data_IF_676752428726
#
_entry.id   IF_676752428726
#
_cell.length_a   1.000
_cell.length_b   1.000
_cell.length_c   1.000
_cell.angle_alpha   90.00
_cell.angle_beta   90.00
_cell.angle_gamma   90.00
#
_symmetry.space_group_name_H-M   'P 1'
#
loop_
_entity.id
_entity.type
_entity.pdbx_description
1 polymer ?
#
# COMPACT_ATOMS: atom_id res chain seq x y z
N UNK A 1 -13.20 -67.72 -6.16
CA UNK A 1 -14.58 -68.03 -6.40
C UNK A 1 -14.75 -68.38 -4.74
N UNK A 2 -15.92 -67.39 -3.66
CA UNK A 2 -15.68 -66.23 -4.17
C UNK A 2 -16.11 -65.59 -2.68
N UNK A 3 -15.50 -64.25 -2.69
CA UNK A 3 -15.62 -63.47 -1.75
C UNK A 3 -16.33 -62.49 -2.40
N UNK A 4 -17.76 -62.65 -1.31
CA UNK A 4 -19.04 -61.66 -1.14
C UNK A 4 -19.25 -62.12 0.56
N UNK A 5 -18.87 -61.28 1.33
CA UNK A 5 -18.95 -61.12 2.84
C UNK A 5 -18.51 -60.12 3.08
N UNK A 6 -18.74 -58.78 2.66
CA UNK A 6 -17.94 -57.61 3.22
C UNK A 6 -18.82 -56.46 2.74
N UNK A 7 -19.88 -55.41 3.49
CA UNK A 7 -20.35 -54.82 3.63
C UNK A 7 -21.75 -54.70 3.27
N UNK A 8 -22.75 -55.49 3.66
CA UNK A 8 -23.97 -55.34 3.65
C UNK A 8 -24.08 -54.07 4.76
N UNK A 9 -23.76 -52.80 5.04
CA UNK A 9 -24.09 -51.89 5.10
C UNK A 9 -25.46 -51.75 5.43
N UNK A 10 -26.07 -51.84 6.74
CA UNK A 10 -27.55 -51.84 7.38
C UNK A 10 -28.06 -50.22 6.97
N UNK A 11 -28.64 -50.28 5.84
CA UNK A 11 -29.37 -49.12 4.96
C UNK A 11 -30.55 -48.55 5.51
N UNK A 12 -31.17 -49.64 6.22
CA UNK A 12 -32.35 -49.24 6.98
C UNK A 12 -32.08 -48.64 8.66
N UNK A 13 -30.70 -48.97 9.05
CA UNK A 13 -30.38 -48.95 10.45
C UNK A 13 -29.97 -47.32 10.37
N UNK A 14 -29.25 -47.15 9.37
CA UNK A 14 -28.87 -45.85 8.89
C UNK A 14 -29.05 -45.13 9.12
N UNK A 15 -30.21 -45.44 7.78
CA UNK A 15 -31.68 -43.93 7.57
C UNK A 15 -32.52 -43.57 8.98
N UNK A 16 -32.83 -45.12 9.60
CA UNK A 16 -33.17 -44.77 10.88
C UNK A 16 -32.71 -43.55 11.99
N UNK A 17 -31.63 -43.74 11.62
CA UNK A 17 -30.51 -42.92 12.89
C UNK A 17 -30.60 -41.15 12.31
N UNK A 18 -30.59 -41.24 11.02
CA UNK A 18 -30.77 -40.01 10.03
C UNK A 18 -32.73 -39.35 10.47
N UNK A 19 -32.93 -39.84 11.82
CA UNK A 19 -34.22 -39.28 11.86
C UNK A 19 -33.94 -37.44 12.21
N UNK A 20 -35.01 -36.94 11.43
CA UNK A 20 -35.05 -35.65 10.85
C UNK A 20 -34.35 -34.20 11.78
N UNK A 21 -35.30 -35.39 13.78
CA UNK A 21 -35.19 -34.94 14.66
C UNK A 21 -33.62 -34.40 14.70
N UNK A 22 -32.50 -35.67 14.68
CA UNK A 22 -31.36 -35.70 15.15
C UNK A 22 -29.83 -34.68 14.00
N UNK A 23 -31.01 -34.34 13.12
CA UNK A 23 -30.31 -33.53 11.94
C UNK A 23 -30.32 -32.25 11.71
N UNK A 24 -31.91 -31.79 12.75
CA UNK A 24 -31.77 -30.15 13.03
C UNK A 24 -30.79 -29.98 13.38
N UNK A 25 -30.04 -30.00 15.16
CA UNK A 25 -29.23 -29.55 15.84
C UNK A 25 -27.67 -29.59 15.24
N UNK A 26 -27.10 -30.57 14.62
CA UNK A 26 -25.94 -30.08 13.95
C UNK A 26 -25.75 -29.15 12.39
N UNK A 27 -26.96 -29.43 11.90
CA UNK A 27 -27.33 -28.06 11.19
C UNK A 27 -27.13 -26.77 11.08
N UNK A 28 -28.20 -26.70 12.58
CA UNK A 28 -28.16 -25.37 12.94
C UNK A 28 -26.74 -24.91 13.54
N UNK A 29 -26.04 -26.09 14.03
CA UNK A 29 -24.73 -25.70 14.72
C UNK A 29 -23.43 -24.96 13.36
N UNK A 30 -23.72 -25.94 12.43
CA UNK A 30 -23.10 -25.71 11.51
C UNK A 30 -23.39 -24.77 10.99
N UNK A 31 -24.67 -23.87 10.37
CA UNK A 31 -25.09 -22.31 10.00
C UNK A 31 -24.42 -21.74 10.49
N UNK A 32 -24.65 -21.58 12.63
CA UNK A 32 -23.64 -20.56 13.31
C UNK A 32 -22.42 -19.99 13.05
N UNK A 33 -22.06 -21.73 12.95
CA UNK A 33 -20.31 -21.53 12.20
C UNK A 33 -20.08 -20.85 10.89
N UNK A 34 -20.64 -21.16 10.24
CA UNK A 34 -20.69 -20.56 8.94
C UNK A 34 -20.60 -19.11 8.39
N UNK A 35 -21.87 -18.59 9.79
CA UNK A 35 -22.40 -17.78 9.62
C UNK A 35 -21.14 -16.33 10.64
N UNK A 36 -20.60 -17.16 11.30
CA UNK A 36 -19.74 -16.46 12.16
C UNK A 36 -17.96 -16.63 11.41
N UNK A 37 -18.27 -17.34 10.72
CA UNK A 37 -16.62 -17.72 9.95
C UNK A 37 -17.07 -16.47 8.50
N UNK A 38 -18.59 -16.54 8.22
CA UNK A 38 -18.70 -15.39 7.01
C UNK A 38 -18.20 -13.62 7.75
N UNK A 39 -18.79 -13.69 8.65
CA UNK A 39 -18.46 -12.25 9.15
C UNK A 39 -17.23 -11.71 9.67
N UNK A 40 -16.19 -12.90 10.16
CA UNK A 40 -15.24 -12.54 10.10
C UNK A 40 -14.06 -12.28 8.91
N UNK A 41 -14.54 -13.25 7.98
CA UNK A 41 -13.93 -12.95 6.33
C UNK A 41 -14.67 -11.55 5.75
N UNK A 42 -15.83 -11.06 6.11
CA UNK A 42 -15.82 -9.69 5.72
C UNK A 42 -15.14 -8.70 6.81
N UNK A 43 -15.16 -9.21 8.00
CA UNK A 43 -14.27 -8.41 8.80
C UNK A 43 -12.70 -8.00 8.37
N UNK A 44 -12.49 -9.00 8.55
CA UNK A 44 -10.86 -9.22 7.61
C UNK A 44 -10.17 -8.52 6.75
N UNK A 45 -11.83 -8.49 5.65
CA UNK A 45 -11.63 -8.44 4.47
C UNK A 45 -11.86 -6.40 3.82
N UNK A 46 -12.84 -6.29 4.62
CA UNK A 46 -13.06 -4.48 4.91
C UNK A 46 -11.80 -3.93 5.56
N UNK A 47 -11.05 -4.67 6.69
CA UNK A 47 -10.04 -4.16 7.00
C UNK A 47 -8.52 -3.70 6.34
N UNK A 48 -8.73 -4.26 5.98
CA UNK A 48 -7.96 -4.83 4.54
C UNK A 48 -7.70 -3.62 3.32
N UNK A 49 -9.22 -3.67 2.81
CA UNK A 49 -9.03 -2.55 1.85
C UNK A 49 -9.30 -1.19 2.40
N UNK A 50 -9.53 -0.95 3.73
CA UNK A 50 -9.78 0.14 4.32
C UNK A 50 -8.54 0.31 5.02
N UNK A 51 -7.66 -0.43 5.51
CA UNK A 51 -5.99 0.18 6.03
C UNK A 51 -5.08 0.88 5.14
N UNK A 52 -5.55 2.22 5.10
CA UNK A 52 -4.00 3.16 5.01
C UNK A 52 -2.96 3.00 5.13
N UNK A 53 -1.78 3.21 4.50
CA UNK A 53 -0.80 3.37 4.76
C UNK A 53 -0.88 4.12 5.86
N UNK A 54 0.21 3.61 7.19
CA UNK A 54 0.62 3.85 8.15
C UNK A 54 1.45 5.02 8.40
N UNK A 55 1.72 4.84 10.15
CA UNK A 55 3.03 5.45 10.20
C UNK A 55 4.23 4.67 10.20
N UNK A 56 3.76 3.51 10.07
CA UNK A 56 5.20 2.96 10.11
C UNK A 56 5.69 2.12 7.98
N UNK A 57 4.52 2.92 7.64
CA UNK A 57 5.15 2.43 6.00
C UNK A 57 6.56 3.76 5.74
N UNK A 58 7.71 2.95 5.18
CA UNK A 58 8.70 3.68 4.44
C UNK A 58 8.72 3.80 2.99
N UNK A 59 9.16 4.78 2.75
CA UNK A 59 9.07 5.48 1.44
C UNK A 59 10.85 5.63 0.95
N UNK A 60 11.25 5.01 -0.13
CA UNK A 60 12.70 5.24 -0.81
C UNK A 60 12.14 5.72 -2.18
N UNK A 61 12.89 6.80 -2.58
CA UNK A 61 12.75 7.68 -3.91
C UNK A 61 13.62 7.80 -4.37
N UNK A 62 13.66 7.30 -5.76
CA UNK A 62 14.94 7.88 -6.59
C UNK A 62 14.55 8.49 -7.83
N UNK A 63 14.84 9.72 -7.38
CA UNK A 63 14.50 10.21 -8.79
C UNK A 63 16.19 11.28 -9.60
N UNK A 64 15.74 11.41 -11.12
CA UNK A 64 16.32 12.10 -11.57
C UNK A 64 15.34 13.74 -12.29
N UNK A 65 16.64 15.06 -11.73
CA UNK A 65 15.40 16.09 -11.42
C UNK A 65 16.48 17.23 -11.80
N UNK A 66 16.42 18.52 -12.33
CA UNK A 66 16.81 19.58 -12.87
C UNK A 66 16.20 20.37 -11.73
N UNK A 67 15.01 20.64 -10.84
CA UNK A 67 15.06 21.54 -9.79
C UNK A 67 15.09 20.71 -8.13
N UNK A 68 15.47 21.17 -7.00
CA UNK A 68 14.96 20.64 -6.00
C UNK A 68 14.36 21.57 -5.18
N UNK A 69 13.03 21.97 -4.47
CA UNK A 69 12.90 22.70 -3.45
C UNK A 69 13.19 21.87 -2.09
N UNK A 70 13.75 22.69 -0.85
CA UNK A 70 13.93 21.95 0.23
C UNK A 70 13.46 23.38 1.37
N UNK A 71 12.96 22.57 2.67
CA UNK A 71 13.08 23.83 3.57
C UNK A 71 13.38 22.95 5.08
N UNK A 72 14.64 23.56 5.16
CA UNK A 72 15.10 22.63 6.76
C UNK A 72 14.27 22.37 7.71
N UNK A 73 14.53 21.80 8.66
CA UNK A 73 13.55 21.59 9.94
C UNK A 73 14.25 21.74 10.53
N UNK A 74 14.23 21.42 12.41
CA UNK A 74 14.88 22.00 13.50
C UNK A 74 16.20 20.85 13.48
N UNK A 75 15.98 19.44 12.90
CA UNK A 75 17.27 18.64 13.09
C UNK A 75 18.41 19.49 12.57
N UNK A 76 19.23 18.57 12.88
CA UNK A 76 20.84 18.92 12.71
C UNK A 76 21.34 18.96 11.33
N UNK A 77 20.89 20.06 10.67
CA UNK A 77 21.43 20.23 9.26
C UNK A 77 22.66 20.33 9.07
N UNK A 78 23.33 18.87 8.02
CA UNK A 78 24.54 19.21 7.45
C UNK A 78 24.73 20.23 6.75
N UNK A 79 25.70 20.87 7.17
CA UNK A 79 26.71 22.02 6.26
C UNK A 79 26.78 21.33 4.47
N UNK A 80 26.80 22.70 3.93
CA UNK A 80 26.73 22.09 2.67
C UNK A 80 28.32 22.38 2.15
N UNK A 81 29.57 21.88 1.72
CA UNK A 81 30.43 22.44 1.07
C UNK A 81 30.49 23.20 -0.06
N UNK A 82 30.98 23.83 -0.61
CA UNK A 82 31.12 24.81 -2.08
C UNK A 82 32.41 25.12 -2.09
N UNK A 83 33.08 23.91 -3.20
CA UNK A 83 34.72 23.77 -3.87
C UNK A 83 34.56 25.37 -4.29
N UNK A 84 34.14 25.89 -5.33
CA UNK A 84 34.08 26.95 -6.53
C UNK A 84 33.20 27.61 -6.73
N UNK A 85 32.38 28.92 -6.29
CA UNK A 85 31.54 29.42 -5.98
C UNK A 85 31.10 31.24 -6.20
N UNK A 86 30.29 31.41 -6.66
CA UNK A 86 29.97 33.28 -7.05
C UNK A 86 28.88 33.68 -6.36
N UNK A 87 28.65 34.69 -5.90
CA UNK A 87 27.45 35.31 -5.61
C UNK A 87 26.65 36.24 -7.01
N UNK A 88 25.75 35.93 -6.82
CA UNK A 88 24.99 36.40 -8.33
C UNK A 88 24.12 37.55 -8.08
N UNK A 89 24.70 37.97 -6.56
CA UNK A 89 23.99 40.18 -5.79
C UNK A 89 25.30 39.99 -4.84
N UNK A 90 25.30 41.52 -5.10
CA UNK A 90 26.15 42.11 -3.58
C UNK A 90 25.79 42.04 -2.77
N UNK A 91 25.88 41.83 -1.24
CA UNK A 91 25.82 41.80 0.11
C UNK A 91 26.49 42.30 0.91
N UNK A 92 25.90 43.31 1.61
CA UNK A 92 26.47 44.30 2.47
C UNK A 92 27.19 43.30 3.93
N UNK A 93 26.57 42.58 3.96
CA UNK A 93 26.82 41.76 5.14
C UNK A 93 27.70 40.39 5.30
N UNK A 94 28.23 40.10 4.16
CA UNK A 94 28.86 39.56 3.84
C UNK A 94 30.36 40.13 3.14
N UNK A 95 31.31 40.47 4.14
CA UNK A 95 33.21 40.92 4.33
C UNK A 95 33.97 40.15 3.14
N UNK A 96 34.11 41.41 2.29
CA UNK A 96 35.52 40.61 1.13
C UNK A 96 34.68 39.75 0.29
N UNK A 97 33.31 39.58 0.39
CA UNK A 97 32.60 38.94 -0.93
C UNK A 97 31.93 39.75 -2.02
N UNK A 98 32.29 39.99 -2.95
CA UNK A 98 31.98 40.99 -4.53
C UNK A 98 31.03 40.24 -5.22
N UNK A 99 30.08 40.16 -5.68
CA UNK A 99 29.26 39.73 -6.81
C UNK A 99 30.18 39.71 -7.99
N UNK A 100 29.74 38.16 -8.32
CA UNK A 100 30.73 37.56 -9.56
C UNK A 100 31.49 36.65 -10.20
N UNK A 101 32.40 37.41 -8.95
CA UNK A 101 33.82 37.04 -8.29
C UNK A 101 33.81 35.55 -7.87
N UNK A 102 34.69 34.52 -8.66
CA UNK A 102 34.45 32.94 -7.99
C UNK A 102 35.51 32.91 -6.57
N UNK A 103 35.05 32.45 -5.67
CA UNK A 103 35.59 31.78 -4.47
C UNK A 103 35.76 30.22 -4.20
N UNK A 104 37.19 30.23 -3.46
CA UNK A 104 37.19 28.57 -3.26
C UNK A 104 36.91 28.25 -1.93
N UNK A 105 36.25 27.12 -1.09
CA UNK A 105 36.13 26.81 -0.15
C UNK A 105 34.97 27.50 0.85
N UNK A 106 33.52 27.76 0.53
CA UNK A 106 32.76 28.04 0.87
C UNK A 106 31.83 27.15 1.60
N UNK A 107 31.56 27.13 2.74
CA UNK A 107 30.89 26.44 3.83
C UNK A 107 29.66 27.06 3.89
N UNK A 108 28.08 26.32 3.46
CA UNK A 108 26.88 26.84 3.60
C UNK A 108 26.10 26.16 4.34
N UNK A 109 25.60 26.59 5.69
CA UNK A 109 24.53 26.25 6.63
C UNK A 109 23.21 27.21 6.34
N UNK A 110 21.89 25.93 6.41
CA UNK A 110 20.93 26.66 6.27
C UNK A 110 19.79 26.42 7.61
N UNK A 111 19.25 27.36 8.01
CA UNK A 111 18.38 27.38 9.10
C UNK A 111 16.89 27.16 8.63
N UNK A 112 16.03 26.97 9.72
CA UNK A 112 14.73 26.46 9.90
C UNK A 112 13.76 27.22 9.06
N UNK A 113 14.14 28.93 8.95
CA UNK A 113 13.26 29.64 8.40
C UNK A 113 13.06 29.91 6.70
N UNK A 114 14.46 29.33 6.59
CA UNK A 114 14.53 29.58 4.80
C UNK A 114 14.03 28.68 4.02
N UNK A 115 13.83 28.77 2.77
CA UNK A 115 13.20 28.41 1.67
C UNK A 115 14.54 27.81 0.54
N UNK A 116 14.61 26.71 0.31
CA UNK A 116 16.11 26.36 -0.70
C UNK A 116 15.22 26.07 -1.91
N UNK A 117 16.06 26.61 -2.88
CA UNK A 117 15.82 26.04 -4.28
C UNK A 117 17.45 25.84 -5.11
N UNK A 118 17.26 24.32 -5.39
CA UNK A 118 18.60 23.89 -6.15
C UNK A 118 18.14 24.16 -7.72
N UNK A 119 18.48 24.64 -8.27
CA UNK A 119 18.45 24.51 -10.06
C UNK A 119 19.70 23.94 -10.36
N UNK A 120 19.88 23.00 -11.41
CA UNK A 120 20.72 22.93 -12.74
C UNK A 120 20.22 23.89 -13.63
N UNK A 121 21.49 25.23 -13.81
CA UNK A 121 21.29 26.31 -14.45
C UNK A 121 21.63 26.01 -16.36
N UNK A 122 22.96 25.44 -16.14
CA UNK A 122 23.78 25.25 -17.31
C UNK A 122 24.51 24.03 -16.93
N UNK A 123 24.97 23.05 -17.92
CA UNK A 123 26.04 21.89 -17.66
C UNK A 123 27.41 23.05 -16.70
N UNK A 124 27.20 21.79 -15.74
CA UNK A 124 28.36 22.31 -14.92
C UNK A 124 27.83 23.73 -13.49
N UNK A 125 26.80 24.25 -13.99
CA UNK A 125 26.71 25.75 -13.29
C UNK A 125 25.25 24.82 -11.96
N UNK A 126 25.56 24.89 -10.81
CA UNK A 126 24.41 24.60 -9.64
C UNK A 126 24.10 26.01 -9.16
N UNK A 127 22.38 26.15 -9.36
CA UNK A 127 22.08 27.59 -8.86
C UNK A 127 21.74 27.53 -7.36
N UNK A 128 21.85 28.20 -6.48
CA UNK A 128 20.93 27.51 -5.29
C UNK A 128 20.87 28.82 -4.46
N UNK A 129 19.18 28.82 -4.57
CA UNK A 129 18.20 30.28 -4.11
C UNK A 129 18.22 30.12 -2.60
N UNK A 130 17.68 30.89 -1.85
CA UNK A 130 17.33 31.16 -0.46
C UNK A 130 16.65 32.39 -0.27
N UNK A 131 15.80 31.60 0.32
CA UNK A 131 14.41 33.08 0.45
C UNK A 131 13.71 32.75 1.89
N UNK A 132 13.11 33.56 2.38
CA UNK A 132 11.80 33.34 3.40
C UNK A 132 10.72 33.93 3.20
N UNK A 133 9.79 33.10 4.25
CA UNK A 133 8.43 33.97 4.23
C UNK A 133 8.21 34.79 4.80
N UNK A 134 9.52 34.57 5.82
CA UNK A 134 9.54 35.60 7.36
C UNK A 134 10.53 36.61 7.40
N UNK A 135 10.37 38.06 7.10
CA UNK A 135 11.57 38.88 7.11
C UNK A 135 12.39 38.90 8.41
N UNK A 136 13.51 39.54 7.71
CA UNK A 136 14.01 39.64 8.77
C UNK A 136 14.74 38.40 10.06
N UNK A 137 14.59 37.29 9.43
CA UNK A 137 14.81 36.00 10.01
C UNK A 137 16.67 35.73 9.38
N UNK A 138 17.19 35.10 10.67
CA UNK A 138 18.40 34.33 9.46
C UNK A 138 17.91 33.36 8.70
N UNK A 139 18.42 33.05 7.72
CA UNK A 139 17.96 32.56 6.37
C UNK A 139 19.10 31.25 6.53
N UNK A 140 20.50 31.69 6.39
CA UNK A 140 21.62 31.14 6.39
C UNK A 140 22.62 31.52 6.62
N UNK A 141 23.73 30.93 6.65
CA UNK A 141 25.61 31.23 7.02
C UNK A 141 26.39 30.80 6.20
N UNK A 142 26.94 31.90 5.63
CA UNK A 142 28.17 31.54 4.68
C UNK A 142 29.58 31.58 5.16
N UNK A 143 30.09 30.44 5.63
CA UNK A 143 31.81 30.40 6.71
C UNK A 143 32.95 30.27 5.32
N UNK A 144 33.99 31.35 4.60
CA UNK A 144 34.28 31.25 3.52
C UNK A 144 36.30 31.86 4.65
N UNK A 145 37.39 31.74 3.37
CA UNK A 145 38.15 32.18 4.08
C UNK A 145 38.67 33.68 4.51
N UNK A 146 37.57 34.49 4.01
CA UNK A 146 37.25 35.75 3.93
C UNK A 146 36.53 36.06 5.66
N UNK A 147 35.96 35.33 6.31
CA UNK A 147 34.66 35.49 7.23
C UNK A 147 33.63 34.80 7.07
N UNK A 148 33.01 35.51 8.54
CA UNK A 148 31.62 34.55 8.53
C UNK A 148 30.38 35.44 8.09
N UNK A 149 29.65 35.18 7.00
CA UNK A 149 28.43 35.97 6.46
C UNK A 149 27.24 35.62 6.95
N UNK A 150 26.38 36.25 7.90
CA UNK A 150 24.89 35.67 8.61
C UNK A 150 23.97 36.43 7.21
N UNK A 151 23.26 35.50 6.59
CA UNK A 151 22.19 35.81 5.48
C UNK A 151 20.56 36.05 5.92
N UNK A 152 20.21 37.11 6.32
CA UNK A 152 19.11 38.07 6.35
C UNK A 152 17.72 37.85 4.92
N UNK A 153 18.65 38.15 3.85
CA UNK A 153 17.65 38.67 2.69
C UNK A 153 17.82 37.35 1.90
N UNK A 154 17.02 37.59 0.51
CA UNK A 154 16.84 36.96 -0.50
C UNK A 154 18.20 36.30 -0.95
N UNK A 155 19.36 35.35 -0.79
CA UNK A 155 20.90 34.74 -1.24
C UNK A 155 20.23 34.11 -2.39
N UNK A 156 21.52 34.32 -3.44
CA UNK A 156 21.46 33.77 -4.79
C UNK A 156 23.25 33.41 -5.30
N UNK A 157 23.34 31.78 -4.67
CA UNK A 157 25.28 31.80 -5.10
C UNK A 157 24.65 30.77 -6.32
N UNK A 158 25.66 30.54 -7.14
CA UNK A 158 26.57 29.84 -8.12
C UNK A 158 27.29 28.90 -7.84
N UNK A 159 27.21 27.61 -7.82
CA UNK A 159 28.98 26.46 -7.99
C UNK A 159 29.13 25.95 -9.19
N UNK A 160 30.24 25.86 -9.32
CA UNK A 160 30.64 25.67 -10.69
C UNK A 160 31.51 23.99 -10.25
N UNK A 161 30.98 23.17 -11.01
CA UNK A 161 31.64 22.26 -11.11
C UNK A 161 33.06 21.70 -11.88
N UNK A 162 33.51 21.21 -11.58
CA UNK A 162 35.09 21.13 -12.54
C UNK A 162 35.76 19.57 -12.81
N UNK A 163 36.62 19.26 -13.50
CA UNK A 163 36.99 18.52 -13.48
C UNK A 163 37.92 17.90 -11.76
N UNK A 164 38.46 19.20 -11.36
CA UNK A 164 39.16 18.50 -9.88
C UNK A 164 38.19 18.70 -9.04
N UNK A 165 36.58 18.90 -9.17
CA UNK A 165 35.81 18.42 -8.16
C UNK A 165 34.81 18.40 -8.66
N UNK A 166 34.52 17.16 -9.26
CA UNK A 166 33.59 16.57 -10.43
C UNK A 166 31.67 16.85 -9.62
N UNK A 167 32.26 16.38 -8.27
CA UNK A 167 30.68 15.87 -7.58
C UNK A 167 30.24 17.08 -6.99
N UNK A 168 29.11 17.56 -6.54
CA UNK A 168 28.45 18.17 -5.84
C UNK A 168 27.70 17.37 -4.75
N UNK A 169 27.83 17.45 -3.55
CA UNK A 169 26.84 16.07 -2.75
C UNK A 169 25.79 17.59 -1.67
N UNK A 170 24.95 16.74 -1.17
CA UNK A 170 24.21 17.90 -0.32
C UNK A 170 23.09 17.03 0.27
N UNK A 171 22.89 16.65 1.42
CA UNK A 171 22.40 15.97 2.48
C UNK A 171 21.25 16.93 2.96
N UNK A 172 19.79 16.55 2.97
CA UNK A 172 18.72 17.30 3.24
C UNK A 172 17.95 16.29 4.24
N UNK A 173 17.68 17.69 5.16
CA UNK A 173 16.20 17.27 6.23
C UNK A 173 15.31 18.33 6.47
N UNK A 174 14.43 17.83 6.18
CA UNK A 174 12.77 18.58 6.25
C UNK A 174 11.97 18.44 4.96
N UNK A 175 11.25 19.51 4.85
CA UNK A 175 10.35 19.19 3.65
C UNK A 175 11.02 19.37 1.93
N UNK A 176 11.09 18.32 1.47
CA UNK A 176 11.16 18.29 0.00
C UNK A 176 10.15 18.63 -1.26
N UNK A 177 10.64 19.24 -2.29
CA UNK A 177 9.78 19.42 -3.47
C UNK A 177 11.19 18.74 -4.55
N UNK A 178 10.21 18.01 -5.79
CA UNK A 178 11.06 17.47 -6.39
C UNK A 178 10.94 17.69 -7.97
N UNK A 179 11.30 18.43 -8.60
CA UNK A 179 10.51 18.76 -9.59
C UNK A 179 9.78 20.17 -9.40
N UNK A 180 9.04 20.86 -10.22
CA UNK A 180 8.68 21.96 -10.30
C UNK A 180 7.02 22.10 -10.69
N UNK A 181 6.05 22.18 -9.99
CA UNK A 181 4.71 22.35 -10.71
C UNK A 181 4.25 23.45 -11.86
N UNK A 182 4.11 22.77 -12.78
CA UNK A 182 4.04 23.56 -14.40
C UNK A 182 2.72 23.99 -14.18
N UNK A 183 2.35 25.41 -14.49
CA UNK A 183 1.19 26.06 -14.99
C UNK A 183 1.18 25.98 -16.32
N UNK A 184 0.39 26.27 -17.13
CA UNK A 184 0.29 26.77 -18.72
C UNK A 184 0.65 28.34 -19.15
N UNK A 185 1.33 28.99 -18.31
CA UNK A 185 1.43 29.76 -17.96
C UNK A 185 3.10 30.26 -18.29
N UNK A 186 3.98 29.04 -18.17
CA UNK A 186 5.36 29.17 -18.22
C UNK A 186 6.09 30.28 -19.15
N UNK A 187 6.60 31.47 -19.04
CA UNK A 187 7.45 32.34 -20.01
C UNK A 187 8.55 31.64 -19.75
N UNK A 188 9.45 30.61 -19.24
CA UNK A 188 10.27 30.51 -19.23
C UNK A 188 10.44 29.11 -19.25
N UNK A 189 11.86 28.12 -19.93
CA UNK A 189 11.98 26.98 -19.68
C UNK A 189 11.77 25.96 -18.97
N UNK A 190 10.46 24.69 -18.23
CA UNK A 190 10.32 24.76 -17.66
C UNK A 190 11.62 23.73 -16.87
N UNK A 191 11.76 23.62 -15.76
CA UNK A 191 12.98 22.68 -14.92
C UNK A 191 11.96 21.75 -14.63
N UNK A 192 12.05 19.87 -14.77
CA UNK A 192 11.02 19.44 -14.44
C UNK A 192 11.73 18.34 -13.76
N UNK A 193 11.25 17.27 -12.80
CA UNK A 193 11.33 15.83 -12.89
C UNK A 193 11.63 15.20 -14.42
N UNK A 194 12.79 14.19 -14.28
CA UNK A 194 13.05 13.33 -15.66
C UNK A 194 12.67 12.70 -15.64
N UNK A 195 12.73 11.71 -14.20
CA UNK A 195 12.11 10.17 -14.13
C UNK A 195 13.16 9.95 -12.80
N UNK A 196 11.89 8.93 -12.16
CA UNK A 196 12.51 8.31 -10.84
C UNK A 196 11.16 6.85 -10.56
N UNK A 197 11.36 6.67 -9.52
CA UNK A 197 10.57 5.72 -8.56
C UNK A 197 10.32 6.10 -7.08
N UNK A 198 8.76 5.39 -7.11
CA UNK A 198 9.03 5.39 -5.33
C UNK A 198 8.57 3.86 -5.16
N UNK A 199 9.71 3.50 -4.04
CA UNK A 199 9.73 2.20 -3.09
C UNK A 199 8.94 2.40 -2.10
N UNK A 200 7.25 1.67 -1.74
CA UNK A 200 6.74 1.59 -0.48
C UNK A 200 7.19 0.45 0.20
N UNK A 201 7.56 0.78 0.82
CA UNK A 201 7.63 -0.99 2.20
C UNK A 201 6.38 -0.43 3.43
N UNK A 202 6.07 -1.58 3.76
CA UNK A 202 4.96 -1.54 4.66
C UNK A 202 4.84 -2.83 5.64
N UNK A 203 3.79 -2.90 6.50
CA UNK A 203 3.94 -3.88 7.26
C UNK A 203 3.17 -5.15 7.10
N UNK A 204 3.80 -6.42 7.02
CA UNK A 204 2.06 -7.13 6.39
C UNK A 204 0.93 -7.12 7.90
N UNK A 205 -0.35 -7.32 7.18
CA UNK A 205 -1.54 -7.50 7.61
C UNK A 205 -1.52 -8.03 9.03
N UNK A 206 -0.61 -9.31 8.90
CA UNK A 206 -0.49 -10.53 9.93
C UNK A 206 0.37 -10.68 10.95
N UNK A 207 1.73 -10.26 10.30
CA UNK A 207 2.75 -10.50 10.55
C UNK A 207 3.61 -8.93 10.91
N UNK A 208 4.91 -8.50 11.69
CA UNK A 208 5.27 -7.19 12.02
C UNK A 208 6.39 -7.33 10.46
N UNK A 209 6.67 -8.14 9.41
CA UNK A 209 7.34 -8.24 8.89
C UNK A 209 6.98 -7.70 7.92
N UNK A 210 7.91 -6.87 7.00
CA UNK A 210 8.11 -5.57 6.33
C UNK A 210 7.82 -6.49 4.59
N UNK A 211 7.20 -5.79 4.13
CA UNK A 211 6.55 -6.19 2.25
C UNK A 211 6.83 -5.21 1.55
N UNK A 212 7.53 -5.24 1.17
CA UNK A 212 7.81 -4.48 -0.65
C UNK A 212 6.41 -4.51 -1.07
N UNK A 213 5.58 -3.19 -1.53
CA UNK A 213 4.53 -2.93 -2.35
C UNK A 213 5.14 -2.64 -3.58
N UNK A 214 4.51 -2.72 -4.88
CA UNK A 214 4.80 -2.27 -6.15
C UNK A 214 5.57 -0.42 -6.13
N UNK A 215 6.94 -0.90 -7.07
CA UNK A 215 7.70 0.67 -6.98
C UNK A 215 5.83 1.82 -7.71
N UNK A 216 5.99 2.76 -7.62
CA UNK A 216 5.48 3.57 -8.52
C UNK A 216 6.51 4.50 -9.51
N UNK A 217 6.29 4.28 -10.59
CA UNK A 217 7.03 5.34 -11.86
C UNK A 217 6.80 6.44 -11.83
N UNK A 218 8.13 7.08 -11.61
CA UNK A 218 7.51 9.00 -11.93
C UNK A 218 8.03 9.48 -13.46
N UNK A 219 7.22 10.00 -13.53
CA UNK A 219 7.02 10.60 -15.08
C UNK A 219 7.57 11.95 -15.42
N UNK A 220 8.14 12.46 -16.79
CA UNK A 220 8.97 13.32 -16.93
C UNK A 220 7.84 14.95 -16.60
N UNK A 221 7.76 15.51 -16.10
CA UNK A 221 6.91 16.65 -15.52
C UNK A 221 6.69 16.45 -14.62
N UNK A 222 6.39 15.27 -13.41
CA UNK A 222 5.84 15.15 -12.00
C UNK A 222 6.19 16.07 -11.49
N UNK A 223 5.71 16.48 -9.99
CA UNK A 223 6.02 17.32 -8.94
C UNK A 223 5.96 16.09 -7.82
N UNK A 224 7.02 15.72 -7.10
CA UNK A 224 6.69 15.15 -6.10
C UNK A 224 6.56 15.97 -4.00
N UNK A 225 6.20 15.79 -3.82
CA UNK A 225 6.06 16.93 -2.35
C UNK A 225 5.93 15.52 -1.37
N UNK A 226 7.03 15.95 -0.36
CA UNK A 226 7.49 14.83 0.32
C UNK A 226 7.52 16.10 1.42
N UNK A 227 6.41 15.85 2.48
CA UNK A 227 6.41 16.72 3.71
C UNK A 227 6.94 16.12 5.00
N UNK A 228 7.54 17.16 5.96
CA UNK A 228 8.43 16.66 6.73
C UNK A 228 6.89 16.59 8.21
N UNK A 229 6.63 15.48 8.62
CA UNK A 229 5.85 15.31 9.90
C UNK A 229 6.44 15.38 11.05
N UNK A 230 5.72 15.83 12.40
CA UNK A 230 6.20 15.86 13.34
C UNK A 230 6.72 15.01 14.00
N UNK A 231 6.54 13.67 13.40
CA UNK A 231 6.93 12.08 13.92
C UNK A 231 8.21 11.58 13.22
N UNK A 232 8.60 12.42 11.92
CA UNK A 232 9.66 11.65 11.41
C UNK A 232 10.02 12.74 10.15
N UNK A 233 10.97 13.50 10.14
CA UNK A 233 11.45 14.17 9.04
C UNK A 233 12.05 13.39 7.75
N UNK A 234 11.47 13.47 6.78
CA UNK A 234 12.05 13.17 5.57
C UNK A 234 14.34 13.41 5.46
N UNK A 235 14.20 12.77 4.63
CA UNK A 235 15.93 12.72 4.89
C UNK A 235 16.19 12.47 3.21
N UNK A 236 17.12 13.07 2.64
CA UNK A 236 17.62 13.20 1.37
C UNK A 236 19.23 13.08 1.06
N UNK A 237 19.71 12.73 -0.27
CA UNK A 237 21.07 13.18 -0.34
C UNK A 237 21.25 13.07 -2.21
N UNK A 238 21.65 14.45 -2.35
CA UNK A 238 21.55 14.97 -3.43
C UNK A 238 22.75 14.52 -4.50
N UNK A 239 23.09 14.66 -4.92
CA UNK A 239 24.42 14.61 -6.08
C UNK A 239 24.16 14.92 -7.98
N UNK A 240 24.65 15.75 -7.90
CA UNK A 240 25.00 17.17 -9.03
C UNK A 240 26.77 16.30 -9.87
N UNK A 241 27.25 15.50 -11.06
CA UNK A 241 28.31 15.56 -11.61
C UNK A 241 28.78 16.17 -12.57
N UNK A 242 29.79 15.97 -12.95
CA UNK A 242 30.18 17.22 -14.26
C UNK A 242 30.14 16.42 -14.98
N UNK A 243 29.69 17.69 -16.19
CA UNK A 243 28.84 17.18 -17.29
C UNK A 243 27.42 16.25 -17.37
N UNK A 244 26.90 16.05 -16.29
CA UNK A 244 25.61 16.17 -16.48
C UNK A 244 24.33 17.12 -15.94
N UNK A 245 23.42 16.31 -16.98
CA UNK A 245 21.97 17.80 -16.67
C UNK A 245 21.23 17.42 -16.14
N UNK A 246 21.69 16.80 -15.03
CA UNK A 246 20.25 16.50 -13.67
C UNK A 246 21.02 16.19 -12.39
N UNK A 247 19.92 16.79 -11.66
CA UNK A 247 20.29 16.43 -10.29
C UNK A 247 19.78 15.12 -9.87
N UNK A 248 20.45 13.85 -9.14
CA UNK A 248 20.29 12.60 -8.74
C UNK A 248 19.92 12.59 -7.56
N UNK A 249 18.83 12.60 -7.01
CA UNK A 249 18.13 12.41 -5.46
C UNK A 249 17.71 11.07 -4.70
N UNK A 250 18.66 10.47 -3.88
CA UNK A 250 17.59 9.24 -2.89
C UNK A 250 17.11 10.03 -1.77
N UNK A 251 15.98 9.84 -1.39
CA UNK A 251 15.32 10.25 -0.40
C UNK A 251 14.50 9.16 0.12
N UNK A 252 14.42 9.40 1.51
CA UNK A 252 13.61 8.34 3.02
C UNK A 252 12.71 9.11 3.43
N UNK A 253 11.84 8.55 3.61
CA UNK A 253 10.85 9.22 4.50
C UNK A 253 9.61 8.22 5.32
N UNK A 254 9.50 8.42 6.84
CA UNK A 254 8.87 7.05 7.30
C UNK A 254 7.53 7.34 7.66
N UNK A 255 6.48 7.02 7.84
CA UNK A 255 5.15 7.40 8.00
C UNK A 255 4.53 8.51 7.10
N UNK A 256 3.47 9.05 7.50
CA UNK A 256 2.69 9.78 6.69
C UNK A 256 2.23 9.99 4.98
N UNK A 257 2.53 11.06 4.56
CA UNK A 257 1.73 11.18 2.96
C UNK A 257 2.78 11.69 2.03
N UNK A 258 3.25 10.88 1.20
CA UNK A 258 3.66 11.93 -0.17
C UNK A 258 2.89 12.00 -1.36
N UNK A 259 3.11 13.26 -1.66
CA UNK A 259 2.20 13.67 -3.25
C UNK A 259 2.58 13.51 -4.14
N UNK A 260 1.96 13.25 -4.99
CA UNK A 260 2.64 13.49 -6.58
C UNK A 260 1.70 14.07 -7.71
N UNK A 261 2.27 15.36 -7.81
CA UNK A 261 0.95 16.12 -8.66
C UNK A 261 1.66 16.17 -10.47
N UNK A 262 0.71 15.88 -11.31
CA UNK A 262 0.71 15.14 -12.29
C UNK A 262 1.34 17.06 -12.80
N UNK A 263 1.43 16.50 -14.67
CA UNK A 263 1.86 18.48 -15.24
C UNK A 263 0.37 18.56 -15.36
N UNK A 264 0.72 20.44 -15.16
CA UNK A 264 -0.85 21.01 -15.68
C UNK A 264 -2.03 20.34 -14.82
N UNK A 265 -1.76 19.96 -13.60
CA UNK A 265 -2.81 19.60 -12.68
C UNK A 265 -3.04 20.71 -11.98
N UNK A 266 -3.94 21.02 -11.79
CA UNK A 266 -4.54 22.42 -10.91
C UNK A 266 -4.87 21.63 -9.43
N UNK A 267 -4.41 20.31 -8.73
CA UNK A 267 -5.00 19.77 -8.05
C UNK A 267 -3.42 19.76 -7.01
N UNK A 268 -3.74 19.72 -5.70
CA UNK A 268 -3.03 19.65 -4.41
C UNK A 268 -1.88 18.28 -4.47
N UNK A 269 -2.02 17.84 -5.02
CA UNK A 269 -1.37 16.72 -5.56
C UNK A 269 -2.01 15.24 -4.89
N UNK A 270 -2.09 14.34 -5.64
CA UNK A 270 -2.69 12.85 -5.19
C UNK A 270 -1.95 11.55 -4.09
N UNK A 271 -2.67 11.92 -3.45
CA UNK A 271 -1.64 10.73 -2.00
C UNK A 271 -0.85 9.49 -2.84
N UNK A 272 0.26 9.04 -2.55
CA UNK A 272 0.68 7.58 -2.45
C UNK A 272 -0.95 6.71 -2.29
N UNK A 273 -1.47 6.06 -2.92
CA UNK A 273 -2.28 5.20 -2.06
C UNK A 273 -2.40 4.07 -3.33
N UNK A 274 -2.15 2.88 -2.23
CA UNK A 274 -1.98 1.45 -2.98
C UNK A 274 -3.08 0.48 -2.73
N UNK A 275 -3.60 -0.04 -3.98
CA UNK A 275 -4.82 -0.89 -4.24
C UNK A 275 -4.83 -2.31 -3.31
N UNK A 276 -5.98 -2.29 -2.74
CA UNK A 276 -5.98 -3.81 -2.06
C UNK A 276 -5.36 -4.89 -2.84
N UNK A 277 -5.72 -4.84 -4.24
CA UNK A 277 -4.75 -5.80 -4.95
C UNK A 277 -3.53 -6.09 -4.96
N UNK A 278 -3.21 -5.18 -5.23
CA UNK A 278 -1.29 -4.53 -4.91
C UNK A 278 -1.01 -5.17 -3.33
N UNK A 279 -1.54 -4.67 -2.29
CA UNK A 279 -1.42 -5.60 -1.04
C UNK A 279 -1.47 -6.89 -1.22
N UNK A 280 -2.66 -7.43 -1.55
CA UNK A 280 -3.01 -9.18 -1.94
C UNK A 280 -1.61 -9.45 -2.26
N UNK A 281 -1.19 -9.04 -3.73
CA UNK A 281 0.05 -9.97 -4.34
C UNK A 281 1.22 -9.55 -3.42
N UNK A 282 1.70 -8.47 -2.73
CA UNK A 282 3.07 -8.63 -1.98
C UNK A 282 2.44 -8.99 -1.10
N UNK A 283 1.42 -9.10 -0.11
CA UNK A 283 1.89 -9.97 0.92
C UNK A 283 0.88 -11.30 1.17
N UNK A 284 1.86 -12.16 0.88
CA UNK A 284 1.58 -13.43 1.14
C UNK A 284 0.66 -14.01 2.06
N UNK A 285 0.76 -13.90 3.58
CA UNK A 285 0.41 -13.93 4.70
C UNK A 285 -1.31 -14.00 4.22
N UNK A 286 -1.60 -12.01 4.08
CA UNK A 286 -2.91 -12.29 4.15
C UNK A 286 -3.37 -13.11 2.75
N UNK A 287 -2.75 -13.29 1.76
CA UNK A 287 -3.66 -14.33 0.79
C UNK A 287 -3.61 -15.58 0.94
N UNK A 288 -2.84 -16.04 1.83
CA UNK A 288 -3.22 -17.69 2.19
C UNK A 288 -4.37 -17.41 3.66
N UNK A 289 -4.48 -16.62 3.54
CA UNK A 289 -5.76 -16.42 5.22
C UNK A 289 -7.13 -16.26 4.55
N UNK A 290 -7.13 -15.50 3.30
CA UNK A 290 -8.35 -15.23 2.81
C UNK A 290 -8.46 -16.68 2.00
N UNK A 291 -7.86 -17.29 1.07
CA UNK A 291 -7.66 -18.37 0.60
C UNK A 291 -8.29 -19.35 1.49
N UNK A 292 -7.99 -19.45 2.67
CA UNK A 292 -7.87 -20.58 3.77
C UNK A 292 -9.33 -20.29 3.74
N UNK A 293 -9.54 -19.07 4.80
CA UNK A 293 -11.06 -18.48 4.61
C UNK A 293 -12.08 -19.01 3.78
N UNK A 294 -11.94 -18.58 2.53
CA UNK A 294 -12.93 -18.69 1.30
C UNK A 294 -13.02 -20.39 1.45
N UNK A 295 -12.16 -21.20 1.59
CA UNK A 295 -12.03 -22.63 1.28
C UNK A 295 -12.82 -23.40 2.24
N UNK A 296 -12.74 -22.93 3.90
CA UNK A 296 -13.76 -22.95 5.08
C UNK A 296 -14.88 -22.79 5.00
N UNK A 297 -15.42 -21.94 4.11
CA UNK A 297 -16.68 -21.51 4.02
C UNK A 297 -17.40 -22.08 3.13
N UNK A 298 -16.28 -22.65 1.59
CA UNK A 298 -17.24 -23.61 0.72
C UNK A 298 -17.39 -24.53 1.21
N UNK A 299 -16.18 -25.42 2.34
CA UNK A 299 -16.68 -26.50 2.50
C UNK A 299 -17.70 -26.57 3.80
N UNK A 300 -18.23 -25.40 4.68
CA UNK A 300 -19.69 -25.59 5.82
C UNK A 300 -20.69 -25.52 4.99
N UNK A 301 -20.26 -24.69 4.11
CA UNK A 301 -21.86 -24.45 3.15
C UNK A 301 -22.31 -25.93 2.59
N UNK A 302 -21.02 -26.41 1.93
CA UNK A 302 -21.36 -27.85 1.46
C UNK A 302 -21.93 -28.71 2.18
N UNK A 303 -21.39 -28.85 3.54
CA UNK A 303 -21.88 -29.52 4.60
C UNK A 303 -23.24 -29.33 4.88
N UNK A 304 -23.60 -28.23 5.23
CA UNK A 304 -24.91 -27.68 5.63
C UNK A 304 -25.57 -27.91 4.53
N UNK A 305 -25.59 -27.66 3.13
CA UNK A 305 -26.39 -28.64 1.79
C UNK A 305 -26.76 -29.76 1.97
N UNK A 306 -25.51 -30.46 2.29
CA UNK A 306 -25.70 -31.97 2.43
C UNK A 306 -26.46 -32.47 3.72
N UNK A 307 -26.99 -31.91 4.52
CA UNK A 307 -27.35 -31.95 5.99
C UNK A 307 -28.97 -31.79 5.34
N UNK A 308 -29.19 -30.64 5.39
CA UNK A 308 -30.19 -30.06 4.35
C UNK A 308 -31.41 -31.55 3.57
N UNK A 309 -30.20 -31.35 2.22
CA UNK A 309 -30.80 -32.79 1.60
C UNK A 309 -31.03 -34.25 2.35
N UNK A 310 -30.43 -34.47 3.40
CA UNK A 310 -30.43 -35.51 3.82
C UNK A 310 -31.77 -35.62 4.73
N UNK A 311 -32.01 -34.05 5.43
CA UNK A 311 -33.54 -33.98 6.20
C UNK A 311 -34.19 -34.52 5.26
N UNK A 312 -34.62 -34.06 3.98
CA UNK A 312 -35.48 -34.08 2.91
C UNK A 312 -35.72 -35.11 2.08
N UNK A 313 -34.96 -36.41 1.93
CA UNK A 313 -34.91 -37.44 1.44
C UNK A 313 -36.25 -38.07 1.77
N UNK A 314 -37.29 -38.05 1.23
CA UNK A 314 -38.87 -39.12 0.94
C UNK A 314 -38.14 -39.89 1.47
N UNK A 315 -38.55 -40.45 2.79
CA UNK A 315 -38.81 -42.08 2.94
C UNK A 315 -40.05 -42.46 2.26
N UNK A 316 -39.61 -43.26 1.33
CA UNK A 316 -40.22 -44.32 0.09
C UNK A 316 -41.04 -44.95 1.20
N UNK A 317 -42.40 -44.83 1.93
CA UNK A 317 -42.86 -45.69 2.74
C UNK A 317 -44.08 -46.62 1.46
N UNK A 318 -42.73 -47.21 1.08
CA UNK A 318 -43.25 -48.43 0.06
C UNK A 318 -43.48 -49.80 1.20
N UNK A 319 -44.96 -49.72 1.57
CA UNK A 319 -45.77 -50.56 2.28
C UNK A 319 -47.73 -50.79 2.11
N UNK A 320 -47.77 -49.87 1.06
CA UNK A 320 -49.15 -49.56 1.09
C UNK A 320 -49.66 -50.17 -0.52
N UNK A 321 -48.97 -51.16 -0.97
CA UNK A 321 -49.64 -51.72 -2.46
C UNK A 321 -49.62 -53.29 -2.44
N UNK A 322 -49.84 -53.97 -1.32
CA UNK A 322 -49.21 -55.80 -1.10
C UNK A 322 -50.86 -56.03 -0.39
N UNK A 323 -51.64 -55.52 -0.02
CA UNK A 323 -52.84 -56.17 1.05
C UNK A 323 -54.18 -56.24 0.32
N UNK A 324 -54.39 -55.90 -0.80
CA UNK A 324 -55.60 -55.71 -1.52
C UNK A 324 -55.77 -57.00 -2.70
N UNK A 325 -54.97 -58.07 -2.79
CA UNK A 325 -55.12 -58.84 -3.78
C UNK A 325 -54.84 -60.46 -3.36
N UNK A 326 -55.37 -60.67 -1.69
CA UNK A 326 -55.12 -61.98 -1.19
C UNK A 326 -56.40 -62.31 -0.61
N UNK A 327 -57.26 -61.38 -0.56
CA UNK A 327 -58.87 -62.27 0.02
C UNK A 327 -60.22 -62.47 -0.52
N UNK A 328 -60.00 -62.54 -2.02
CA UNK A 328 -61.23 -63.60 -2.81
C UNK A 328 -60.55 -64.67 -3.70
N UNK A 329 -59.96 -65.92 -2.53
CA UNK A 329 -59.95 -67.03 -3.04
C UNK A 329 -59.81 -68.23 -2.25
N UNK A 330 -60.82 -69.09 -1.69
CA UNK A 330 -61.09 -69.98 -0.95
C UNK A 330 -61.03 -70.37 0.44
N UNK A 331 -62.34 -70.22 1.14
CA UNK A 331 -62.74 -70.83 1.84
C UNK A 331 -63.93 -70.64 1.95
N UNK A 332 -64.86 -71.72 0.79
CA UNK A 332 -66.02 -72.78 1.69
C UNK A 332 -65.95 -73.67 0.36
N UNK A 333 -64.94 -74.70 0.52
CA UNK A 333 -65.65 -76.44 -0.08
C UNK A 333 -65.01 -76.93 1.68
N UNK A 334 -65.86 -77.72 1.82
CA UNK A 334 -66.21 -78.82 2.65
C UNK A 334 -67.33 -79.29 3.64
N UNK A 335 -68.00 -79.79 3.20
CA UNK A 335 -68.93 -81.06 3.98
C UNK A 335 -70.42 -80.38 4.61
N UNK A 336 -71.06 -81.10 5.44
CA UNK A 336 -71.76 -82.42 5.01
C UNK A 336 -73.32 -82.49 5.09
N UNK A 337 -73.76 -82.94 4.39
CA UNK A 337 -75.40 -84.11 4.55
C UNK A 337 -75.56 -84.94 5.56
N UNK A 338 -76.02 -85.05 6.54
CA UNK A 338 -77.41 -85.83 6.28
C UNK A 338 -79.14 -85.29 6.86
N UNK A 339 -80.03 -85.54 5.88
CA UNK A 339 -81.04 -86.50 5.75
C UNK A 339 -81.95 -86.59 6.89
N UNK A 340 -83.04 -86.31 6.26
CA UNK A 340 -84.68 -87.03 7.06
C UNK A 340 -84.74 -86.45 8.34
N UNK A 341 -86.25 -86.33 9.18
CA UNK A 341 -87.36 -86.77 7.98
C UNK A 341 -88.69 -85.85 9.01
N UNK A 342 -89.54 -85.33 8.18
CA UNK A 342 -91.18 -85.25 8.90
C UNK A 342 -91.78 -85.10 10.28
N UNK A 343 -93.09 -84.55 9.64
CA UNK A 343 -94.08 -83.78 10.53
C UNK A 343 -93.98 -82.90 11.94
N UNK A 344 -94.48 -81.92 11.88
CA UNK A 344 -96.02 -81.67 11.33
C UNK A 344 -96.29 -80.96 10.86
#
# INVERSE_FOLDING_TARGET
>A
MSEENLFSIDIKKLLSKLNTENLVTPTVTLLVIAVSASITFVVILIHAIFTKLDSNTEYSIHVSTQVVGYKPNDSSIPNVTLHEFRLLKDYSDCPGLTKGKWYDQGELTFYKNSSVTLRLNTLNLIQINIDSEQKNTRLAQLITRKGRCVIQDKFTVEIKLTESSPDFIMFLVGDMTLGKTLSYDTHSMPAFLVDGEIEVKDSSFWFEDKISLPSISLSAGDTVLIPSDNESAATGLLTVSFNEKEIKGVFNKKGGEIRIIKPFSSNEGNPISISFFERLYSDNALTIALSISFIVIQVLMFMITTLIRLTYIPINTDNSQVQDATYITKINSGKKVPKNETDD
#
